data_IF_083023760125
#
_entry.id   IF_083023760125
#
_cell.length_a   1.000
_cell.length_b   1.000
_cell.length_c   1.000
_cell.angle_alpha   90.00
_cell.angle_beta   90.00
_cell.angle_gamma   90.00
#
_symmetry.space_group_name_H-M   'P 1'
#
loop_
_entity.id
_entity.type
_entity.pdbx_description
1 polymer ?
#
# COMPACT_ATOMS: atom_id res chain seq x y z
N UNK A 1 -24.21 -2.45 -17.35
CA UNK A 1 -24.49 -2.33 -15.33
C UNK A 1 -24.95 -1.41 -15.10
N UNK A 2 -25.67 -0.51 -14.56
CA UNK A 2 -25.39 0.24 -14.06
C UNK A 2 -25.30 0.91 -12.36
N UNK A 3 -24.49 1.81 -12.21
CA UNK A 3 -23.95 1.60 -10.45
C UNK A 3 -25.13 2.07 -9.64
N UNK A 4 -26.66 2.07 -9.92
CA UNK A 4 -27.63 2.54 -8.75
C UNK A 4 -27.70 1.86 -8.03
N UNK A 5 -27.41 0.38 -8.61
CA UNK A 5 -27.96 -0.92 -7.16
C UNK A 5 -26.88 -0.96 -6.67
N UNK A 6 -26.94 -1.24 -5.62
CA UNK A 6 -25.64 -2.03 -4.63
C UNK A 6 -25.71 -3.42 -5.42
N UNK A 7 -24.49 -3.41 -5.85
CA UNK A 7 -23.61 -5.06 -5.95
C UNK A 7 -23.89 -5.67 -4.40
N UNK A 8 -24.59 -6.91 -4.08
CA UNK A 8 -24.70 -7.73 -2.90
C UNK A 8 -24.49 -8.49 -3.00
N UNK A 9 -23.29 -9.30 -3.11
CA UNK A 9 -22.13 -10.98 -3.69
C UNK A 9 -20.78 -10.86 -3.14
N UNK A 10 -20.49 -12.23 -2.79
CA UNK A 10 -18.87 -12.23 -2.45
C UNK A 10 -18.40 -11.57 -3.41
N UNK A 11 -17.10 -11.08 -2.85
CA UNK A 11 -15.61 -10.09 -3.64
C UNK A 11 -14.98 -11.34 -4.45
N UNK A 12 -15.10 -10.79 -5.55
CA UNK A 12 -14.55 -12.03 -6.46
C UNK A 12 -13.08 -11.61 -6.49
N UNK A 13 -12.47 -10.39 -5.82
CA UNK A 13 -10.95 -10.35 -5.52
C UNK A 13 -10.36 -11.40 -4.09
N UNK A 14 -11.42 -11.45 -3.25
CA UNK A 14 -10.87 -12.48 -2.27
C UNK A 14 -11.40 -13.79 -2.20
N UNK A 15 -11.66 -14.33 -3.42
CA UNK A 15 -12.49 -15.75 -3.78
C UNK A 15 -10.98 -16.34 -3.57
N UNK A 16 -11.19 -17.76 -2.80
CA UNK A 16 -10.38 -18.42 -2.21
C UNK A 16 -9.54 -19.30 -3.67
N UNK A 17 -10.08 -19.43 -4.61
CA UNK A 17 -9.78 -20.22 -6.05
C UNK A 17 -9.17 -18.96 -7.08
N UNK A 18 -9.19 -17.45 -6.82
CA UNK A 18 -8.52 -16.92 -7.74
C UNK A 18 -6.96 -16.98 -7.31
N UNK A 19 -6.89 -17.39 -9.11
CA UNK A 19 -5.35 -17.75 -9.49
C UNK A 19 -4.13 -15.86 -9.12
N UNK A 20 -3.34 -16.46 -8.60
CA UNK A 20 -2.09 -15.55 -8.01
C UNK A 20 -2.09 -14.41 -9.33
N UNK A 21 -2.10 -15.04 -10.42
CA UNK A 21 -1.85 -14.13 -11.62
C UNK A 21 -3.10 -13.14 -11.71
N UNK A 22 -3.95 -13.89 -11.44
CA UNK A 22 -5.50 -12.97 -11.62
C UNK A 22 -5.47 -12.33 -10.83
N UNK A 23 -5.16 -12.12 -9.66
CA UNK A 23 -4.65 -11.19 -8.02
C UNK A 23 -3.71 -10.20 -8.21
N UNK A 24 -2.58 -10.49 -9.08
CA UNK A 24 -1.39 -9.68 -9.42
C UNK A 24 -2.02 -8.56 -10.49
N UNK A 25 -2.72 -8.79 -11.81
CA UNK A 25 -3.61 -7.94 -12.29
C UNK A 25 -4.60 -7.43 -12.05
N UNK A 26 -5.63 -7.54 -11.27
CA UNK A 26 -6.23 -7.10 -10.43
C UNK A 26 -5.84 -5.92 -9.78
N UNK A 27 -4.96 -6.40 -8.54
CA UNK A 27 -4.43 -5.33 -7.71
C UNK A 27 -3.32 -4.05 -8.57
N UNK A 28 -2.86 -4.73 -9.41
CA UNK A 28 -1.98 -3.63 -10.53
C UNK A 28 -3.32 -2.84 -11.20
N UNK A 29 -4.30 -3.18 -11.44
CA UNK A 29 -5.62 -2.52 -12.19
C UNK A 29 -6.14 -1.33 -11.17
N UNK A 30 -6.39 -1.69 -10.17
CA UNK A 30 -6.70 -1.31 -9.22
C UNK A 30 -6.07 -0.12 -8.33
N UNK A 31 -4.65 0.06 -8.87
CA UNK A 31 -3.11 0.98 -8.98
C UNK A 31 -3.70 1.71 -10.03
N UNK A 32 -3.99 1.84 -10.70
CA UNK A 32 -3.98 2.59 -11.94
C UNK A 32 -5.61 3.39 -11.53
N UNK A 33 -6.67 2.92 -11.16
CA UNK A 33 -8.15 3.66 -10.59
C UNK A 33 -7.76 4.19 -9.74
N UNK A 34 -7.16 3.87 -8.39
CA UNK A 34 -6.34 4.92 -7.76
C UNK A 34 -5.78 6.20 -8.04
N UNK A 35 -4.98 6.12 -9.02
CA UNK A 35 -4.35 6.93 -9.62
C UNK A 35 -4.95 8.01 -10.35
N UNK A 36 -6.06 7.58 -11.29
CA UNK A 36 -7.36 8.19 -11.57
C UNK A 36 -8.03 8.99 -10.71
N UNK A 37 -8.45 8.55 -9.61
CA UNK A 37 -9.35 8.74 -8.64
C UNK A 37 -8.53 10.06 -7.34
N UNK A 38 -6.99 9.85 -8.01
CA UNK A 38 -6.53 10.28 -6.94
C UNK A 38 -6.48 10.31 -5.27
N UNK A 39 -6.52 8.85 -5.40
CA UNK A 39 -6.27 8.39 -4.46
C UNK A 39 -5.19 8.62 -3.12
N UNK A 40 -3.82 8.50 -3.95
CA UNK A 40 -2.50 8.80 -3.18
C UNK A 40 -2.65 10.17 -2.45
N UNK A 41 -3.29 11.16 -3.44
CA UNK A 41 -3.39 12.81 -2.96
C UNK A 41 -3.41 13.03 -1.57
N UNK A 42 -4.47 12.65 -0.65
CA UNK A 42 -4.72 13.04 0.44
C UNK A 42 -3.20 12.29 1.73
N UNK A 43 -2.86 10.93 1.42
CA UNK A 43 -1.97 10.62 2.31
C UNK A 43 -0.95 11.59 1.91
N UNK A 44 -0.16 11.54 0.95
CA UNK A 44 0.84 12.40 0.65
C UNK A 44 0.75 13.39 1.30
N UNK A 45 -0.45 13.89 1.32
CA UNK A 45 -0.88 15.32 2.13
C UNK A 45 -0.74 15.57 3.35
N UNK A 46 -1.04 13.92 3.99
CA UNK A 46 -1.28 14.29 5.33
C UNK A 46 0.48 14.27 5.53
N UNK A 47 1.62 13.39 4.93
CA UNK A 47 2.78 13.10 5.41
C UNK A 47 3.47 14.17 5.06
N UNK A 48 3.50 15.28 4.45
CA UNK A 48 4.14 16.47 4.10
C UNK A 48 3.81 17.28 4.81
N UNK A 49 2.57 17.22 5.97
CA UNK A 49 2.47 18.32 7.04
C UNK A 49 3.06 17.64 7.82
N UNK A 50 3.18 16.51 8.57
CA UNK A 50 2.97 15.64 9.91
C UNK A 50 5.14 15.35 9.08
N UNK A 51 5.88 15.89 8.50
CA UNK A 51 6.73 15.52 8.51
C UNK A 51 7.34 16.82 8.38
N UNK A 52 6.76 17.77 9.04
CA UNK A 52 7.71 18.75 8.99
C UNK A 52 8.63 19.09 10.13
N UNK A 53 10.22 19.57 9.43
CA UNK A 53 11.60 19.72 10.71
C UNK A 53 11.89 17.97 10.46
N UNK A 54 11.26 17.08 9.92
CA UNK A 54 11.90 15.66 10.05
C UNK A 54 12.81 15.70 8.96
N UNK A 55 14.18 14.44 9.43
CA UNK A 55 14.63 14.57 8.35
C UNK A 55 14.82 13.09 7.61
N UNK A 56 14.15 11.88 9.15
CA UNK A 56 14.01 10.67 8.56
C UNK A 56 12.78 10.45 9.28
N UNK A 57 11.55 9.22 9.07
CA UNK A 57 10.38 8.51 9.60
C UNK A 57 10.51 7.36 9.92
N UNK A 58 10.13 6.41 9.87
CA UNK A 58 9.71 5.07 10.05
C UNK A 58 8.27 4.64 9.75
N UNK A 59 7.55 4.21 8.59
CA UNK A 59 6.04 3.88 8.43
C UNK A 59 5.40 2.68 8.23
N UNK A 60 4.31 2.45 9.05
CA UNK A 60 3.66 0.67 8.12
C UNK A 60 2.75 1.09 7.33
N UNK A 61 2.40 0.29 6.55
CA UNK A 61 1.14 0.27 5.48
C UNK A 61 0.46 -1.15 6.10
N UNK A 62 -0.47 -0.46 6.77
CA UNK A 62 -1.80 -1.76 6.70
C UNK A 62 -2.62 -2.31 5.81
N UNK A 63 -2.30 -3.81 5.03
CA UNK A 63 -3.29 -3.75 3.81
C UNK A 63 -2.58 -3.43 2.70
N UNK A 64 -1.29 -3.41 2.39
CA UNK A 64 -0.63 -2.51 1.49
C UNK A 64 -0.84 -2.92 -0.07
N UNK A 65 -1.57 -4.60 0.34
CA UNK A 65 -2.29 -4.87 -1.35
C UNK A 65 -1.19 -4.96 -2.44
N UNK A 66 -0.68 -4.47 -3.57
CA UNK A 66 -0.13 -3.80 -4.23
C UNK A 66 1.46 -2.89 -4.28
N UNK A 67 1.20 -2.43 -3.01
CA UNK A 67 2.49 -1.62 -2.59
C UNK A 67 2.47 -0.25 -3.29
N UNK A 68 1.60 0.26 -4.00
CA UNK A 68 1.85 1.24 -4.87
C UNK A 68 1.67 2.73 -4.29
N UNK A 69 0.81 2.55 -2.74
CA UNK A 69 1.12 3.62 -2.13
C UNK A 69 2.35 4.17 -1.28
N UNK A 70 3.53 2.72 -1.00
CA UNK A 70 4.52 2.75 -0.51
C UNK A 70 5.64 2.94 -1.32
N UNK A 71 5.40 2.99 -2.66
CA UNK A 71 6.04 2.89 -3.68
C UNK A 71 6.27 4.82 -3.85
N UNK A 72 5.03 5.13 -4.30
CA UNK A 72 4.49 6.49 -3.79
C UNK A 72 5.19 7.05 -2.86
N UNK A 73 5.06 6.75 -1.95
CA UNK A 73 5.83 6.89 -0.80
C UNK A 73 6.98 7.97 -0.62
N UNK A 74 8.02 5.96 -1.15
CA UNK A 74 9.31 6.00 -1.40
C UNK A 74 9.56 7.36 -2.12
N UNK A 75 9.11 7.13 -3.24
CA UNK A 75 9.38 8.83 -4.39
C UNK A 75 9.18 9.69 -3.79
N UNK A 76 8.01 9.69 -3.17
CA UNK A 76 7.84 11.04 -2.46
C UNK A 76 8.87 11.97 -1.18
N UNK A 77 8.95 10.45 -0.65
CA UNK A 77 10.17 11.27 0.52
C UNK A 77 11.86 11.49 -0.22
N UNK A 78 12.14 10.59 -0.97
CA UNK A 78 13.14 10.58 -1.82
C UNK A 78 13.67 12.39 -2.69
N UNK A 79 12.28 12.57 -3.34
CA UNK A 79 12.40 14.09 -3.81
C UNK A 79 12.59 15.17 -2.10
N UNK A 80 12.37 14.65 -1.42
CA UNK A 80 12.56 16.14 -0.04
C UNK A 80 13.65 15.59 0.78
N UNK A 81 14.65 14.15 -0.13
CA UNK A 81 15.64 14.35 1.44
C UNK A 81 15.09 13.75 2.31
N UNK A 82 13.98 12.91 2.48
CA UNK A 82 13.63 12.17 3.86
C UNK A 82 14.38 10.72 3.73
N UNK A 83 15.08 10.90 5.22
CA UNK A 83 15.09 9.20 5.04
C UNK A 83 14.24 8.27 5.53
N UNK A 84 13.77 7.20 4.79
CA UNK A 84 12.57 6.63 5.11
C UNK A 84 12.53 4.73 5.63
N UNK A 85 12.24 4.04 6.38
CA UNK A 85 12.12 2.76 6.92
C UNK A 85 10.59 2.44 6.70
N UNK A 86 10.35 2.05 5.41
CA UNK A 86 9.10 1.92 4.52
C UNK A 86 8.47 0.26 5.01
N UNK A 87 7.75 0.26 5.29
CA UNK A 87 6.68 -1.28 6.28
C UNK A 87 5.45 -1.76 5.56
N UNK A 88 5.22 -2.99 4.69
CA UNK A 88 4.03 -3.08 4.43
C UNK A 88 3.76 -4.08 5.02
N UNK A 89 2.59 -4.50 5.92
CA UNK A 89 2.02 -5.77 6.33
C UNK A 89 0.75 -6.09 5.98
N UNK A 90 0.48 -7.43 5.04
CA UNK A 90 -1.20 -7.64 4.58
C UNK A 90 -1.38 -9.22 5.11
N UNK A 91 -2.19 -9.58 5.38
CA UNK A 91 -2.50 -11.13 5.85
C UNK A 91 -2.46 -11.58 4.39
N UNK A 92 -3.06 -11.55 2.83
CA UNK A 92 -2.90 -11.87 2.13
C UNK A 92 -1.68 -12.39 1.05
N UNK A 93 -1.00 -13.33 1.56
CA UNK A 93 -0.24 -14.13 0.88
C UNK A 93 0.52 -13.45 -0.72
N UNK A 94 -0.69 -13.76 -1.37
CA UNK A 94 -0.56 -13.03 -3.06
C UNK A 94 0.07 -11.47 -3.03
N UNK A 95 -0.59 -10.54 -2.02
CA UNK A 95 -0.32 -9.02 -1.72
C UNK A 95 1.26 -9.38 -1.91
N UNK A 96 2.25 -9.66 -1.08
CA UNK A 96 3.49 -9.94 -0.99
C UNK A 96 3.88 -10.09 -1.65
N UNK A 97 3.63 -11.15 -2.86
CA UNK A 97 4.33 -11.37 -4.46
C UNK A 97 3.77 -10.55 -5.31
N UNK A 98 2.89 -9.84 -5.75
CA UNK A 98 2.39 -8.60 -6.39
C UNK A 98 2.89 -7.57 -6.28
N UNK A 99 3.31 -6.95 -4.99
CA UNK A 99 4.02 -6.06 -4.57
C UNK A 99 5.69 -6.12 -4.68
N UNK A 100 6.04 -7.01 -4.33
CA UNK A 100 7.19 -7.70 -4.57
C UNK A 100 7.91 -7.18 -6.17
N UNK A 101 6.68 -8.06 -6.95
CA UNK A 101 6.84 -7.86 -8.26
C UNK A 101 6.90 -6.48 -8.90
N UNK A 102 5.89 -5.92 -8.67
CA UNK A 102 6.07 -4.20 -9.13
C UNK A 102 6.93 -3.45 -8.34
N UNK A 103 7.54 -3.77 -7.36
CA UNK A 103 8.71 -2.74 -6.85
C UNK A 103 9.83 -2.74 -7.69
N UNK A 104 10.30 -1.85 -8.01
CA UNK A 104 11.79 -1.37 -8.53
C UNK A 104 13.03 -1.68 -7.37
N UNK A 105 13.92 -2.81 -7.60
CA UNK A 105 14.61 -3.12 -6.75
C UNK A 105 15.47 -2.38 -5.85
N UNK A 106 15.53 -0.96 -5.87
CA UNK A 106 16.06 0.49 -5.59
C UNK A 106 15.16 1.16 -4.76
N UNK A 107 14.21 0.69 -4.40
CA UNK A 107 12.85 0.84 -3.44
C UNK A 107 13.24 0.43 -2.57
N UNK A 108 14.13 0.82 -1.50
CA UNK A 108 14.10 0.22 0.33
C UNK A 108 12.78 -0.34 0.43
N UNK A 109 11.89 -0.92 0.31
CA UNK A 109 10.53 -1.12 0.83
C UNK A 109 10.40 -2.70 1.58
N UNK A 110 9.82 -2.69 2.55
CA UNK A 110 9.68 -4.07 3.26
C UNK A 110 8.73 -4.74 2.98
N UNK A 111 7.95 -5.64 2.65
CA UNK A 111 7.09 -5.94 2.60
C UNK A 111 6.56 -7.88 3.63
N UNK A 112 5.88 -8.01 4.50
CA UNK A 112 5.41 -8.92 5.21
C UNK A 112 3.88 -9.22 5.47
N UNK A 113 4.09 -10.65 4.65
CA UNK A 113 2.76 -11.46 5.21
C UNK A 113 2.43 -11.58 6.38
N UNK A 114 1.47 -11.06 7.63
CA UNK A 114 1.11 -11.52 8.34
C UNK A 114 0.34 -10.35 9.23
N UNK A 115 -0.57 -10.46 10.69
CA UNK A 115 -1.04 -10.01 11.14
C UNK A 115 -0.47 -8.63 11.39
N UNK A 116 -1.09 -7.73 11.24
CA UNK A 116 -0.63 -6.00 12.13
C UNK A 116 -0.75 -6.02 13.23
N UNK A 117 -1.12 -6.99 13.90
CA UNK A 117 -1.18 -6.50 15.07
C UNK A 117 0.38 -6.93 15.77
N UNK A 118 1.09 -7.94 15.17
CA UNK A 118 2.39 -8.27 15.28
C UNK A 118 3.44 -7.22 15.56
N UNK A 119 3.00 -5.95 14.74
CA UNK A 119 3.72 -5.01 14.82
C UNK A 119 3.48 -3.81 15.73
N UNK A 120 2.85 -3.97 16.17
CA UNK A 120 2.25 -2.72 17.16
C UNK A 120 3.73 -2.36 18.49
N UNK A 121 3.95 -1.44 18.90
CA UNK A 121 5.15 -1.71 19.80
C UNK A 121 5.86 -0.95 19.17
N UNK A 122 6.54 -1.13 18.10
CA UNK A 122 7.58 -1.19 16.98
C UNK A 122 7.96 0.15 16.50
N UNK A 123 7.49 1.46 17.22
CA UNK A 123 7.81 2.66 17.13
C UNK A 123 8.25 3.23 15.87
N UNK A 124 6.58 3.13 15.16
CA UNK A 124 5.93 3.52 14.14
C UNK A 124 5.69 5.13 13.82
N UNK A 125 6.90 6.14 13.57
CA UNK A 125 6.03 7.28 13.79
C UNK A 125 4.72 7.81 12.84
N UNK A 126 4.62 6.78 11.72
CA UNK A 126 3.16 7.07 11.33
C UNK A 126 2.43 5.47 10.69
N UNK A 127 1.44 5.07 10.89
CA UNK A 127 0.88 4.32 10.53
C UNK A 127 -0.20 4.47 9.23
N UNK A 128 -0.49 3.94 7.98
CA UNK A 128 -1.44 4.32 7.75
C UNK A 128 -2.00 3.19 6.63
N UNK A 129 -3.29 3.23 6.50
CA UNK A 129 -3.98 2.06 5.80
C UNK A 129 -5.12 3.22 5.00
N UNK A 130 -4.49 2.69 3.24
CA UNK A 130 -4.71 3.65 2.35
C UNK A 130 -5.83 2.27 1.26
N UNK A 131 -6.31 3.25 0.51
CA UNK A 131 -7.34 2.17 -0.39
C UNK A 131 -6.06 1.51 -1.12
N UNK A 132 -6.18 0.04 -1.55
CA UNK A 132 -5.52 -0.95 -1.65
C UNK A 132 -5.83 -0.82 -3.26
#
# INVERSE_FOLDING_TARGET
MTLKQRAIAEELMDADDLSAETYAAVVGDLAKVNSITMAPRPTLNFLRRATRGMTRFRLLDVGFGDGDMLRRIARWAARRGLETDLVGVDLNPRSALAATAHTPADLPIRYVTGDYADHAGAGWDFVVSSLV
#
